data_IF_835849271830
#
_entry.id   IF_835849271830
#
_cell.length_a   1.000
_cell.length_b   1.000
_cell.length_c   1.000
_cell.angle_alpha   90.00
_cell.angle_beta   90.00
_cell.angle_gamma   90.00
#
_symmetry.space_group_name_H-M   'P 1'
#
loop_
_entity.id
_entity.type
_entity.pdbx_description
1 polymer ?
#
# COMPACT_ATOMS: atom_id res chain seq x y z
N UNK A 1 -21.32 -23.83 17.23
CA UNK A 1 -20.81 -22.78 16.59
C UNK A 1 -20.52 -21.45 17.06
N UNK A 2 -21.37 -20.89 17.90
CA UNK A 2 -21.04 -19.40 18.12
C UNK A 2 -19.95 -19.64 19.96
N UNK A 3 -19.91 -20.95 20.40
CA UNK A 3 -18.51 -21.24 21.49
C UNK A 3 -17.11 -21.21 21.00
N UNK A 4 -17.26 -21.55 19.54
CA UNK A 4 -15.40 -21.83 18.86
C UNK A 4 -14.97 -20.78 18.08
N UNK A 5 -15.56 -19.77 17.94
CA UNK A 5 -15.26 -18.04 17.98
C UNK A 5 -15.22 -17.10 18.41
N UNK A 6 -15.62 -17.77 19.48
CA UNK A 6 -15.54 -16.35 20.22
C UNK A 6 -15.82 -16.65 22.15
N UNK A 7 -14.51 -17.80 22.38
CA UNK A 7 -13.91 -18.16 23.55
C UNK A 7 -12.83 -18.43 23.43
N UNK A 8 -12.18 -18.38 24.72
CA UNK A 8 -10.43 -18.59 25.05
C UNK A 8 -10.70 -20.39 24.46
N UNK A 9 -11.44 -20.96 24.16
CA UNK A 9 -11.18 -22.22 23.25
C UNK A 9 -11.06 -22.16 22.36
N UNK A 10 -11.17 -21.39 21.31
CA UNK A 10 -10.84 -21.32 20.25
C UNK A 10 -9.28 -20.54 20.31
N UNK A 11 -8.71 -20.12 20.72
CA UNK A 11 -7.43 -19.11 20.74
C UNK A 11 -6.58 -20.65 21.31
N UNK A 12 -7.31 -21.19 22.16
CA UNK A 12 -6.46 -22.33 23.05
C UNK A 12 -6.05 -23.55 21.44
N UNK A 13 -7.47 -23.72 20.56
CA UNK A 13 -7.24 -24.37 19.61
C UNK A 13 -6.23 -24.38 18.58
N UNK A 14 -6.32 -22.70 18.24
CA UNK A 14 -5.02 -22.71 17.31
C UNK A 14 -4.30 -22.40 18.22
N UNK A 15 -3.57 -22.14 19.03
CA UNK A 15 -2.18 -22.47 19.54
C UNK A 15 -1.89 -23.95 19.39
N UNK A 16 -2.90 -24.80 19.57
CA UNK A 16 -2.70 -25.90 19.82
C UNK A 16 -2.23 -26.27 18.21
N UNK A 17 -3.10 -26.30 17.50
CA UNK A 17 -3.35 -26.79 15.94
C UNK A 17 -1.85 -25.99 15.40
N UNK A 18 -1.01 -24.54 15.51
CA UNK A 18 -0.01 -24.16 15.67
C UNK A 18 1.35 -24.81 15.59
N UNK A 19 0.96 -25.09 16.80
CA UNK A 19 2.09 -26.00 17.78
C UNK A 19 2.13 -27.76 17.12
N UNK A 20 1.20 -28.02 17.04
CA UNK A 20 1.48 -29.72 16.28
C UNK A 20 1.21 -29.67 14.77
N UNK A 21 1.09 -28.85 14.16
CA UNK A 21 0.90 -28.81 12.64
C UNK A 21 2.41 -27.63 12.46
N UNK A 22 3.20 -27.35 13.11
CA UNK A 22 3.56 -25.95 13.22
C UNK A 22 3.13 -25.42 11.35
N UNK A 23 1.94 -24.47 11.29
CA UNK A 23 1.38 -23.94 10.57
C UNK A 23 1.29 -22.78 11.14
N UNK A 24 0.99 -21.45 10.20
CA UNK A 24 0.57 -20.28 10.88
C UNK A 24 -1.05 -20.18 11.26
N UNK A 25 -1.40 -19.06 12.50
CA UNK A 25 -2.02 -18.85 13.14
C UNK A 25 -3.23 -19.01 12.04
N UNK A 26 -3.26 -18.08 10.95
CA UNK A 26 -4.13 -17.90 9.90
C UNK A 26 -4.38 -19.42 9.83
N UNK A 27 -3.54 -20.15 9.09
CA UNK A 27 -3.67 -21.37 8.20
C UNK A 27 -4.75 -22.15 9.55
N UNK A 28 -4.34 -22.04 10.81
CA UNK A 28 -5.28 -22.96 11.92
C UNK A 28 -6.62 -21.97 12.00
N UNK A 29 -6.92 -20.75 11.68
CA UNK A 29 -8.18 -20.24 12.38
C UNK A 29 -8.91 -21.18 10.76
N UNK A 30 -8.45 -20.98 9.42
CA UNK A 30 -9.35 -21.56 8.11
C UNK A 30 -9.42 -22.68 8.79
N UNK A 31 -8.60 -24.05 9.08
CA UNK A 31 -9.10 -25.25 9.45
C UNK A 31 -9.60 -25.44 10.92
N UNK A 32 -10.03 -24.31 11.21
CA UNK A 32 -11.12 -24.37 12.47
C UNK A 32 -12.65 -23.92 11.96
N UNK A 33 -12.07 -23.14 10.59
CA UNK A 33 -13.55 -22.91 10.13
C UNK A 33 -14.17 -24.28 9.23
N UNK A 34 -12.93 -24.94 8.85
CA UNK A 34 -13.30 -25.59 7.46
C UNK A 34 -14.34 -27.26 8.17
N UNK A 35 -13.60 -27.23 9.38
CA UNK A 35 -14.30 -28.11 10.46
C UNK A 35 -15.68 -27.50 11.19
N UNK A 36 -16.27 -26.59 11.31
CA UNK A 36 -17.65 -26.24 11.52
C UNK A 36 -18.58 -25.57 10.28
N UNK A 37 -19.22 -26.26 9.31
CA UNK A 37 -19.66 -25.99 8.23
C UNK A 37 -20.61 -25.47 8.22
N UNK A 38 -21.52 -25.96 9.21
CA UNK A 38 -23.09 -25.83 9.45
C UNK A 38 -23.37 -24.04 9.86
N UNK A 39 -22.67 -23.00 10.17
CA UNK A 39 -22.44 -21.73 9.72
C UNK A 39 -23.16 -20.85 8.84
N UNK A 40 -23.29 -21.66 7.28
CA UNK A 40 -23.70 -21.19 6.53
C UNK A 40 -25.16 -20.83 5.94
N UNK A 41 -26.61 -21.04 7.16
CA UNK A 41 -27.88 -21.25 7.01
C UNK A 41 -27.87 -20.44 8.27
N UNK A 42 -28.25 -18.84 7.91
CA UNK A 42 -29.18 -18.04 8.47
C UNK A 42 -29.89 -17.07 7.20
N UNK A 43 -31.04 -17.21 6.87
CA UNK A 43 -31.62 -17.02 5.97
C UNK A 43 -31.53 -15.31 5.64
N UNK A 44 -31.45 -14.46 6.65
CA UNK A 44 -31.71 -12.89 6.55
C UNK A 44 -30.41 -12.12 7.24
N UNK A 45 -29.30 -12.55 6.86
CA UNK A 45 -27.83 -11.74 6.76
C UNK A 45 -27.47 -10.58 5.47
N UNK A 46 -27.82 -8.99 5.90
CA UNK A 46 -27.78 -8.26 5.00
C UNK A 46 -25.96 -8.84 3.91
N UNK A 47 -25.71 -8.42 2.92
CA UNK A 47 -24.88 -8.96 1.98
C UNK A 47 -23.41 -7.81 2.70
N UNK A 48 -22.67 -8.61 3.37
CA UNK A 48 -21.18 -8.28 4.09
C UNK A 48 -20.61 -8.32 2.95
N UNK A 49 -19.93 -7.24 2.41
CA UNK A 49 -19.19 -6.57 1.31
C UNK A 49 -18.08 -7.70 0.83
N UNK A 50 -17.89 -8.46 -0.18
CA UNK A 50 -17.01 -9.48 -0.46
C UNK A 50 -15.48 -8.58 -0.13
N UNK A 51 -14.68 -8.90 0.71
CA UNK A 51 -13.69 -8.43 1.17
C UNK A 51 -12.43 -9.27 0.18
N UNK A 52 -11.86 -8.68 -0.93
CA UNK A 52 -11.16 -9.47 -1.91
C UNK A 52 -10.22 -9.45 -0.92
N UNK A 53 -9.92 -11.10 -1.28
CA UNK A 53 -8.73 -12.14 -0.23
C UNK A 53 -7.17 -10.70 -0.84
N UNK A 54 -6.31 -10.79 0.28
CA UNK A 54 -5.09 -10.41 0.34
C UNK A 54 -4.72 -11.36 -0.45
N UNK A 55 -4.12 -11.18 -1.80
CA UNK A 55 -3.07 -11.60 -2.34
C UNK A 55 -2.18 -12.30 -0.97
N UNK A 56 -1.61 -13.40 -0.92
CA UNK A 56 -0.91 -14.83 -0.29
C UNK A 56 0.62 -13.56 0.23
N UNK A 57 0.77 -13.67 1.32
CA UNK A 57 1.72 -13.10 1.94
C UNK A 57 3.03 -13.60 1.59
N UNK A 58 3.99 -13.52 0.94
CA UNK A 58 5.10 -13.50 0.52
C UNK A 58 6.11 -13.57 1.76
N UNK A 59 6.56 -14.42 2.27
CA UNK A 59 7.49 -14.40 3.50
C UNK A 59 8.63 -13.63 3.33
N UNK A 60 9.08 -12.59 4.47
CA UNK A 60 9.95 -11.56 4.42
C UNK A 60 9.82 -10.36 4.47
N UNK A 61 8.76 -10.11 3.81
CA UNK A 61 8.30 -8.53 3.73
C UNK A 61 8.00 -7.89 4.94
N UNK A 62 8.63 -6.63 4.92
CA UNK A 62 8.88 -4.95 5.81
C UNK A 62 7.37 -4.53 5.94
N UNK A 63 6.68 -4.72 4.97
CA UNK A 63 4.96 -4.00 5.09
C UNK A 63 4.42 -3.39 6.88
N UNK A 64 5.18 -2.72 7.04
CA UNK A 64 4.69 -1.75 8.48
C UNK A 64 4.33 -0.81 8.19
N UNK A 65 3.81 -0.31 6.98
CA UNK A 65 3.04 0.86 6.83
C UNK A 65 1.49 0.02 6.31
N UNK A 66 0.64 0.17 6.88
CA UNK A 66 -0.72 -0.61 6.83
C UNK A 66 -1.77 0.57 6.01
N UNK A 67 -2.12 0.85 5.05
CA UNK A 67 -2.97 1.58 4.29
C UNK A 67 -4.33 1.22 3.70
N UNK A 68 -5.61 1.29 4.00
CA UNK A 68 -6.48 1.04 3.73
C UNK A 68 -7.29 2.16 2.57
N UNK A 69 -6.63 2.85 2.48
CA UNK A 69 -7.34 3.99 0.83
C UNK A 69 -8.57 4.21 1.42
N UNK A 70 -9.30 4.44 2.36
CA UNK A 70 -10.67 5.24 2.77
C UNK A 70 -10.31 6.33 3.14
N UNK A 71 -9.31 6.71 3.77
CA UNK A 71 -8.84 8.30 4.14
C UNK A 71 -7.20 8.79 3.26
N UNK A 72 -7.92 9.97 3.02
CA UNK A 72 -6.05 10.95 2.80
C UNK A 72 -4.87 10.70 4.00
N UNK A 73 -3.66 10.09 3.72
CA UNK A 73 -2.62 10.02 4.86
C UNK A 73 -1.88 11.58 4.82
N UNK A 74 -1.94 12.04 6.22
CA UNK A 74 -1.06 13.11 6.19
C UNK A 74 0.29 12.82 6.33
N UNK A 75 0.92 14.06 5.44
CA UNK A 75 2.50 14.35 5.71
C UNK A 75 3.00 14.92 7.06
N UNK A 76 4.45 14.21 6.83
CA UNK A 76 5.01 13.99 5.59
C UNK A 76 5.23 12.94 5.24
N UNK A 77 6.12 12.90 4.28
CA UNK A 77 6.35 10.92 3.67
C UNK A 77 7.33 10.48 4.91
N UNK A 78 7.44 9.16 4.38
CA UNK A 78 7.87 8.31 5.52
C UNK A 78 9.81 8.18 5.19
N UNK A 79 10.32 8.83 5.23
CA UNK A 79 12.08 8.69 5.21
C UNK A 79 12.31 7.27 5.35
N UNK A 80 12.14 6.49 5.60
CA UNK A 80 12.41 5.19 5.76
C UNK A 80 11.27 4.17 5.42
N UNK A 81 10.65 4.64 4.20
CA UNK A 81 9.52 3.62 3.86
C UNK A 81 10.14 2.41 2.84
N UNK A 82 11.29 2.37 2.34
CA UNK A 82 12.24 1.71 1.93
C UNK A 82 12.14 0.41 2.86
N UNK A 83 12.12 0.44 3.98
CA UNK A 83 12.49 -0.12 5.32
C UNK A 83 11.38 -0.79 5.70
N UNK A 84 10.07 0.21 5.57
CA UNK A 84 8.99 -0.33 6.34
C UNK A 84 7.35 -0.86 5.33
N UNK A 85 8.04 -0.52 3.71
CA UNK A 85 7.43 -0.95 2.42
C UNK A 85 7.86 -2.28 1.80
N UNK A 86 7.09 -2.83 1.10
CA UNK A 86 7.45 -3.76 0.03
C UNK A 86 7.46 -3.23 -1.26
N UNK A 87 8.85 -3.63 -2.38
CA UNK A 87 9.08 -3.18 -3.46
C UNK A 87 7.60 -4.17 -4.19
N UNK A 88 6.91 -3.08 -5.14
CA UNK A 88 5.53 -3.91 -5.40
C UNK A 88 6.21 -3.71 -7.43
N UNK A 89 5.46 -3.89 -7.93
CA UNK A 89 5.70 -4.07 -9.44
C UNK A 89 5.70 -2.59 -10.02
N UNK A 90 7.23 -2.13 -11.02
CA UNK A 90 7.68 -0.50 -11.12
C UNK A 90 6.60 -0.64 -12.58
N UNK A 91 6.54 0.98 -12.42
CA UNK A 91 5.75 1.33 -13.58
C UNK A 91 6.52 1.98 -14.74
N UNK A 92 5.81 1.56 -16.04
CA UNK A 92 6.56 1.85 -17.44
C UNK A 92 6.37 3.24 -17.90
N UNK A 93 6.82 4.26 -17.83
CA UNK A 93 6.14 5.22 -18.35
C UNK A 93 6.34 5.61 -20.16
N UNK A 94 5.27 6.99 -20.11
CA UNK A 94 5.61 6.50 -21.41
C UNK A 94 6.91 7.46 -22.33
N UNK A 95 7.95 7.96 -21.76
CA UNK A 95 9.16 7.79 -21.79
C UNK A 95 10.23 7.03 -22.61
N UNK A 96 9.29 5.56 -21.37
CA UNK A 96 10.17 4.24 -21.62
C UNK A 96 10.76 4.10 -20.04
N UNK A 97 11.22 5.28 -19.77
CA UNK A 97 11.58 5.35 -18.05
C UNK A 97 11.04 4.33 -17.53
N UNK A 98 11.34 3.95 -16.33
CA UNK A 98 10.78 2.94 -14.78
C UNK A 98 10.81 3.54 -14.23
N UNK A 99 9.87 3.53 -13.09
CA UNK A 99 9.24 4.53 -11.81
C UNK A 99 9.25 3.09 -11.30
N UNK A 100 9.93 3.22 -9.73
CA UNK A 100 10.00 2.36 -9.20
C UNK A 100 8.63 2.53 -7.90
N UNK A 101 8.07 1.02 -7.30
CA UNK A 101 7.12 1.54 -6.71
C UNK A 101 7.31 0.85 -5.20
N UNK A 102 6.93 1.46 -4.16
CA UNK A 102 6.70 0.59 -2.76
C UNK A 102 5.40 0.94 -2.20
N UNK A 103 4.90 -0.56 -1.71
CA UNK A 103 3.53 -0.36 -0.95
C UNK A 103 2.12 -0.55 -1.37
N UNK A 104 2.14 -0.26 -3.03
CA UNK A 104 0.79 -0.52 -3.81
C UNK A 104 0.03 -1.86 -3.64
N UNK A 105 -1.24 -1.36 -3.38
CA UNK A 105 -1.89 -2.60 -3.56
C UNK A 105 -3.14 -2.50 -4.83
N UNK A 106 -3.21 -3.70 -4.97
CA UNK A 106 -4.52 -4.21 -5.75
C UNK A 106 -3.98 -3.49 -6.92
N UNK A 107 -5.05 -2.73 -7.77
CA UNK A 107 -5.22 -2.25 -9.50
C UNK A 107 -6.06 -1.48 -9.46
N UNK A 108 -7.02 -0.81 -8.01
CA UNK A 108 -8.16 -0.01 -8.10
C UNK A 108 -7.32 1.39 -7.75
N UNK A 109 -6.09 1.55 -7.13
CA UNK A 109 -5.59 2.56 -7.10
C UNK A 109 -5.98 3.46 -5.81
N UNK A 110 -6.34 2.34 -4.84
CA UNK A 110 -6.94 3.14 -3.59
C UNK A 110 -5.82 3.43 -2.59
N UNK A 111 -4.21 2.24 -2.98
CA UNK A 111 -3.07 1.91 -2.24
C UNK A 111 -2.41 2.28 -2.99
N UNK A 112 -1.41 3.30 -3.26
CA UNK A 112 -0.84 3.53 -4.37
C UNK A 112 0.81 3.32 -3.88
N UNK A 113 1.19 3.76 -2.43
CA UNK A 113 2.07 3.73 -1.82
C UNK A 113 2.97 5.20 -2.63
N UNK A 114 4.42 4.43 -1.87
CA UNK A 114 5.93 5.45 -2.67
C UNK A 114 6.23 4.91 -3.51
N UNK A 115 6.47 6.07 -4.74
CA UNK A 115 6.66 5.79 -6.21
C UNK A 115 7.94 7.09 -6.11
N UNK A 116 9.06 6.27 -7.54
CA UNK A 116 10.27 6.45 -7.62
C UNK A 116 11.22 6.17 -6.10
N UNK A 117 12.42 6.03 -6.89
CA UNK A 117 13.73 5.34 -6.12
C UNK A 117 13.85 6.71 -5.66
N UNK A 118 14.92 7.45 -6.14
CA UNK A 118 15.31 8.75 -5.65
C UNK A 118 15.18 9.76 -5.71
N UNK A 119 13.88 10.08 -6.73
CA UNK A 119 13.10 11.35 -6.92
C UNK A 119 11.91 10.97 -6.41
N UNK A 120 11.52 10.43 -5.38
CA UNK A 120 10.52 9.96 -4.12
C UNK A 120 9.33 10.58 -4.03
N UNK A 121 7.82 9.98 -4.31
CA UNK A 121 6.53 10.95 -3.96
C UNK A 121 5.80 10.12 -4.06
N UNK A 122 4.94 10.02 -2.23
CA UNK A 122 3.77 9.31 -1.89
C UNK A 122 2.77 9.95 -2.18
N UNK A 123 2.02 8.35 -3.19
CA UNK A 123 1.17 9.01 -3.96
C UNK A 123 -0.09 8.69 -3.06
N UNK A 124 -0.51 8.39 -1.59
CA UNK A 124 -1.53 8.25 -1.06
C UNK A 124 -1.47 9.74 0.17
N UNK A 125 0.05 10.14 0.31
CA UNK A 125 -0.08 11.46 0.70
C UNK A 125 -0.32 13.02 -0.46
N UNK A 126 -0.21 12.77 -1.89
CA UNK A 126 0.07 13.74 -2.95
C UNK A 126 -1.18 14.14 -3.52
N UNK A 127 -1.24 15.85 -2.74
CA UNK A 127 -2.92 16.16 -3.37
C UNK A 127 -2.72 16.82 -4.34
N UNK A 128 -1.89 16.25 -5.53
CA UNK A 128 -2.34 16.98 -6.68
C UNK A 128 -2.18 18.46 -6.88
N UNK A 129 -0.79 18.98 -6.05
CA UNK A 129 -0.88 20.61 -5.98
C UNK A 129 -0.58 21.00 -7.18
N UNK A 130 0.53 20.71 -7.56
CA UNK A 130 1.84 20.57 -8.67
C UNK A 130 3.07 21.83 -9.01
N UNK A 131 3.09 22.10 -7.60
CA UNK A 131 4.39 23.22 -7.50
C UNK A 131 5.70 22.60 -7.21
N UNK A 132 5.84 20.79 -7.32
CA UNK A 132 6.92 20.31 -8.01
C UNK A 132 7.26 20.46 -9.03
N UNK A 133 5.75 20.38 -10.01
CA UNK A 133 6.51 20.51 -11.46
C UNK A 133 7.05 21.44 -11.75
N UNK A 134 6.26 22.92 -11.13
CA UNK A 134 6.60 24.27 -11.63
C UNK A 134 8.48 24.51 -10.66
N UNK A 135 8.45 24.27 -10.00
CA UNK A 135 9.80 23.80 -9.51
C UNK A 135 10.93 23.66 -9.91
N UNK A 136 10.64 22.65 -10.91
CA UNK A 136 11.60 21.63 -11.46
C UNK A 136 12.59 21.94 -12.59
N UNK A 137 13.68 22.24 -12.60
CA UNK A 137 14.19 23.01 -13.80
C UNK A 137 14.61 21.78 -14.49
N UNK A 138 14.57 20.28 -14.71
CA UNK A 138 14.82 19.17 -15.59
C UNK A 138 13.64 18.53 -16.32
N UNK A 139 12.67 19.01 -15.15
CA UNK A 139 10.96 18.36 -16.49
C UNK A 139 11.24 16.84 -15.44
N UNK A 140 11.78 16.45 -14.33
CA UNK A 140 11.30 15.45 -13.73
C UNK A 140 9.68 14.41 -13.33
N UNK A 141 8.53 15.83 -13.87
CA UNK A 141 7.43 15.53 -13.24
C UNK A 141 6.48 15.67 -14.30
N UNK A 142 5.62 15.00 -14.63
CA UNK A 142 4.24 15.19 -15.47
C UNK A 142 2.94 15.07 -15.09
N UNK A 143 2.17 15.04 -15.24
CA UNK A 143 0.45 14.81 -14.68
C UNK A 143 -0.25 13.76 -15.08
N UNK A 144 0.09 13.09 -14.43
CA UNK A 144 -0.70 11.80 -14.85
C UNK A 144 -2.37 11.49 -13.79
N UNK A 145 -3.35 11.04 -14.40
CA UNK A 145 -4.54 10.34 -13.71
C UNK A 145 -4.63 9.01 -13.19
N UNK A 146 -4.52 9.22 -12.12
CA UNK A 146 -4.79 7.52 -11.42
C UNK A 146 -5.99 8.28 -10.48
N UNK A 147 -7.19 8.05 -11.12
CA UNK A 147 -8.24 7.70 -10.19
C UNK A 147 -8.82 6.24 -9.86
N UNK A 148 -9.14 6.80 -8.43
CA UNK A 148 -9.72 6.04 -7.49
C UNK A 148 -8.66 6.15 -5.88
N UNK A 149 -8.08 6.70 -5.91
CA UNK A 149 -6.97 7.06 -4.84
C UNK A 149 -8.01 8.62 -4.13
N UNK A 150 -7.75 8.27 -3.07
CA UNK A 150 -8.90 9.55 -1.52
C UNK A 150 -8.10 10.59 -1.35
N UNK A 151 -6.67 10.94 -1.90
CA UNK A 151 -6.11 11.87 -2.02
C UNK A 151 -6.39 12.66 -3.40
N UNK A 152 -6.32 11.97 -4.12
CA UNK A 152 -6.52 12.97 -5.36
C UNK A 152 -6.14 12.18 -6.41
N UNK A 153 -7.03 12.21 -7.69
CA UNK A 153 -7.48 11.61 -8.99
C UNK A 153 -6.56 11.82 -9.68
N UNK A 154 -5.38 12.36 -9.39
CA UNK A 154 -3.95 13.22 -10.38
C UNK A 154 -2.89 12.71 -9.58
N UNK A 155 -1.83 12.80 -10.49
CA UNK A 155 -0.40 12.67 -9.22
C UNK A 155 0.77 13.41 -10.22
N UNK A 156 1.23 13.78 -9.77
CA UNK A 156 3.06 13.89 -10.61
C UNK A 156 3.78 13.20 -10.64
N UNK A 157 3.84 12.28 -11.74
CA UNK A 157 4.34 11.03 -11.86
C UNK A 157 5.85 11.85 -12.84
N UNK A 158 6.86 10.79 -12.15
CA UNK A 158 8.26 10.84 -11.88
C UNK A 158 8.84 10.26 -13.75
N UNK A 159 7.81 10.82 -14.34
CA UNK A 159 8.74 10.45 -15.78
C UNK A 159 9.94 10.56 -16.17
N UNK A 160 10.92 11.51 -15.53
CA UNK A 160 12.14 11.20 -16.04
C UNK A 160 12.89 11.79 -14.43
N UNK A 161 12.72 10.22 -13.73
CA UNK A 161 12.68 10.54 -12.69
C UNK A 161 14.87 10.44 -12.49
N UNK A 162 15.11 9.54 -13.76
CA UNK A 162 17.03 9.75 -13.89
C UNK A 162 17.18 10.96 -14.53
N UNK A 163 16.72 12.31 -14.69
CA UNK A 163 17.38 13.33 -14.94
C UNK A 163 17.35 14.35 -13.59
N UNK A 164 16.58 13.75 -12.48
CA UNK A 164 16.91 14.86 -11.57
C UNK A 164 17.84 15.13 -10.88
N UNK A 165 18.26 16.54 -10.59
CA UNK A 165 20.02 16.90 -10.68
C UNK A 165 19.63 16.81 -8.69
N UNK A 166 18.81 16.56 -8.00
CA UNK A 166 19.01 16.47 -6.50
C UNK A 166 18.67 18.22 -6.23
N UNK A 167 18.14 18.98 -6.90
CA UNK A 167 18.09 20.42 -6.54
C UNK A 167 17.14 20.36 -4.88
N UNK A 168 16.82 19.65 -4.46
CA UNK A 168 15.86 19.27 -3.42
C UNK A 168 14.57 20.32 -3.63
N UNK A 169 14.63 21.36 -4.98
CA UNK A 169 13.21 22.31 -4.96
C UNK A 169 11.80 21.64 -4.27
N UNK A 170 11.42 20.55 -5.44
CA UNK A 170 10.28 19.66 -5.07
C UNK A 170 9.67 19.28 -3.88
N UNK A 171 11.26 18.73 -3.18
CA UNK A 171 10.86 18.87 -1.85
C UNK A 171 10.17 20.23 -0.62
N UNK A 172 11.21 21.56 -1.00
CA UNK A 172 10.65 22.35 -0.37
C UNK A 172 9.53 22.40 -0.74
N UNK A 173 9.11 23.18 -1.58
CA UNK A 173 7.80 23.44 -2.53
C UNK A 173 6.08 22.74 -1.93
N UNK A 174 6.35 21.52 -1.42
CA UNK A 174 5.47 20.56 -1.81
C UNK A 174 4.54 20.37 -0.17
N UNK A 175 3.18 20.94 -0.32
CA UNK A 175 2.82 21.35 0.64
C UNK A 175 2.63 20.36 1.61
N UNK A 176 2.04 19.02 1.17
CA UNK A 176 2.02 18.27 2.17
C UNK A 176 3.22 17.15 2.33
N UNK A 177 4.55 17.81 2.17
CA UNK A 177 6.14 17.49 2.39
C UNK A 177 5.66 15.87 2.05
N UNK A 178 5.20 15.47 0.75
CA UNK A 178 4.78 14.24 0.38
C UNK A 178 6.05 13.63 -0.63
N UNK A 179 7.17 14.68 -1.07
CA UNK A 179 8.43 14.16 -1.85
C UNK A 179 9.47 14.40 -0.53
N UNK A 180 10.67 12.96 -1.17
CA UNK A 180 11.87 12.97 -0.87
C UNK A 180 12.87 12.75 -1.98
N UNK A 181 13.60 13.38 -1.64
CA UNK A 181 15.18 13.47 -2.63
C UNK A 181 16.11 12.09 -1.86
N UNK A 182 16.31 11.70 -2.63
CA UNK A 182 17.43 10.56 -2.11
C UNK A 182 18.87 10.61 -3.13
N UNK A 183 19.76 11.66 -2.75
CA UNK A 183 21.18 11.46 -3.37
C UNK A 183 21.40 10.68 -3.72
N UNK A 184 22.10 10.09 -4.52
CA UNK A 184 22.94 9.27 -5.31
C UNK A 184 24.52 8.83 -5.13
#
# INVERSE_FOLDING_TARGET
DTILRNTILSDKMVESLTSLEKISENQALIKLEELTPLAQIVPDAKPIAKIEKPKPAVAGKKQVIVRDGEEAIPGPIDIEYKDKMDQSAPFKTSTGNMVQTWGRVGADNKVMGVWGEFCSVDFDICVADGACIDACPVGVYDFFEFSGNVASAKKPLQINEPDCIFCLACEGVCPPQAIKIYPQ
#
